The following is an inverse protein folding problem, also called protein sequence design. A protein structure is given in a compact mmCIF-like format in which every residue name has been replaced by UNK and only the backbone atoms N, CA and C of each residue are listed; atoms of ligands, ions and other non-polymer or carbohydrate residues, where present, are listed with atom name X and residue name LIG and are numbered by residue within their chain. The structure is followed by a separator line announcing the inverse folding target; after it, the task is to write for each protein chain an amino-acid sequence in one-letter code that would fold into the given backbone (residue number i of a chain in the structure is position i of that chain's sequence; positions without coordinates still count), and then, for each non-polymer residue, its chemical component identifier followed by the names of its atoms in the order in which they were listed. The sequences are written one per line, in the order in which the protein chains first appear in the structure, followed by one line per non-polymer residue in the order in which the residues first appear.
data_IF_046432055659
#
_entry.id   IF_046432055659
#
_cell.length_a   1.000
_cell.length_b   1.000
_cell.length_c   1.000
_cell.angle_alpha   90.00
_cell.angle_beta   90.00
_cell.angle_gamma   90.00
#
_symmetry.space_group_name_H-M   'P 1'
#
loop_
_entity.id
_entity.type
_entity.pdbx_description
1 polymer ?
#
# COMPACT_ATOMS: atom_id res chain seq x y z
N UNK A 1 16.45 -11.96 -8.98
CA UNK A 1 15.68 -13.25 -8.47
C UNK A 1 13.87 -12.66 -9.01
N UNK A 2 13.24 -13.86 -9.14
CA UNK A 2 12.02 -14.09 -9.97
C UNK A 2 11.02 -12.96 -8.73
N UNK A 3 10.61 -11.90 -9.25
CA UNK A 3 9.77 -10.81 -8.73
C UNK A 3 8.51 -11.84 -7.60
N UNK A 4 7.99 -12.84 -8.49
CA UNK A 4 6.73 -13.46 -8.20
C UNK A 4 7.30 -14.43 -6.48
N UNK A 5 8.88 -14.30 -6.38
CA UNK A 5 8.67 -14.96 -4.59
C UNK A 5 9.11 -13.85 -3.87
N UNK A 6 8.30 -12.83 -4.19
CA UNK A 6 8.99 -11.95 -3.18
C UNK A 6 7.96 -12.36 -2.07
N UNK A 7 6.38 -12.84 -2.02
CA UNK A 7 5.85 -13.25 -1.48
C UNK A 7 6.65 -13.93 -0.04
N UNK A 8 7.55 -14.79 -0.79
CA UNK A 8 7.83 -15.87 0.44
C UNK A 8 9.18 -15.24 1.44
N UNK A 9 8.36 -14.94 2.20
CA UNK A 9 9.54 -14.18 3.39
C UNK A 9 10.45 -14.99 4.37
N UNK A 10 10.76 -14.63 5.78
CA UNK A 10 11.10 -15.35 6.80
C UNK A 10 9.83 -15.78 7.63
N UNK A 11 8.41 -14.94 7.46
CA UNK A 11 7.55 -15.42 8.21
C UNK A 11 6.95 -16.47 7.38
N UNK A 12 7.11 -16.40 6.12
CA UNK A 12 6.89 -18.23 5.31
C UNK A 12 7.36 -19.13 5.66
N UNK A 13 8.48 -18.81 5.62
CA UNK A 13 9.67 -20.24 6.05
C UNK A 13 9.53 -20.41 7.78
N UNK A 14 8.87 -19.75 8.17
CA UNK A 14 8.32 -20.09 10.06
C UNK A 14 7.01 -20.97 10.16
N UNK A 15 6.07 -20.12 9.32
CA UNK A 15 5.02 -21.04 9.07
C UNK A 15 5.10 -22.76 8.41
N UNK A 16 5.85 -22.71 7.36
CA UNK A 16 5.91 -23.62 6.47
C UNK A 16 6.73 -24.77 7.52
N UNK A 17 7.55 -24.61 8.27
CA UNK A 17 7.96 -25.41 9.63
C UNK A 17 7.49 -25.88 10.66
N UNK A 18 6.24 -24.93 11.30
CA UNK A 18 5.20 -25.30 12.10
C UNK A 18 4.24 -26.52 10.96
N UNK A 19 3.87 -25.86 9.81
CA UNK A 19 3.08 -27.37 9.29
C UNK A 19 3.75 -28.27 8.97
N UNK A 20 5.19 -28.43 9.18
CA UNK A 20 5.46 -30.14 9.25
C UNK A 20 5.28 -30.29 10.25
N UNK A 21 5.90 -29.45 11.64
CA UNK A 21 6.04 -29.92 12.38
C UNK A 21 5.16 -30.72 13.28
N UNK A 22 3.53 -29.97 13.27
CA UNK A 22 2.44 -30.12 14.03
C UNK A 22 1.88 -31.56 13.44
N UNK A 23 1.82 -31.84 12.14
CA UNK A 23 1.37 -33.09 11.61
C UNK A 23 2.24 -34.54 12.22
N UNK A 24 3.58 -33.77 12.23
CA UNK A 24 4.46 -34.91 12.65
C UNK A 24 4.00 -35.55 13.91
N UNK A 25 4.16 -34.16 14.97
CA UNK A 25 3.56 -34.35 16.76
C UNK A 25 2.18 -35.33 16.89
N UNK A 26 1.33 -34.79 15.89
CA UNK A 26 -0.29 -35.16 16.39
C UNK A 26 -0.28 -36.81 15.46
N UNK A 27 1.05 -37.12 14.55
CA UNK A 27 1.19 -38.98 14.02
C UNK A 27 1.81 -39.46 15.27
N UNK A 28 2.70 -38.77 15.57
CA UNK A 28 3.55 -39.37 16.73
C UNK A 28 2.84 -39.64 18.35
N UNK A 29 2.04 -38.69 18.31
CA UNK A 29 1.44 -38.32 19.81
C UNK A 29 -0.15 -39.24 19.72
N UNK A 30 -0.54 -39.92 18.49
CA UNK A 30 -1.75 -39.94 18.53
C UNK A 30 -2.62 -38.86 18.25
N UNK A 31 -2.46 -37.30 18.23
CA UNK A 31 -3.90 -36.31 18.50
C UNK A 31 -4.32 -36.52 17.22
N UNK A 32 -5.71 -36.90 17.42
CA UNK A 32 -6.62 -37.11 16.23
C UNK A 32 -7.75 -37.08 17.08
N UNK A 33 -8.56 -35.83 16.55
CA UNK A 33 -10.24 -35.81 16.84
C UNK A 33 -10.88 -35.03 15.74
N UNK A 34 -12.12 -35.38 16.01
CA UNK A 34 -13.34 -35.08 14.92
C UNK A 34 -13.92 -33.96 15.11
N UNK A 35 -13.53 -31.99 15.36
CA UNK A 35 -14.11 -31.38 15.36
C UNK A 35 -14.59 -30.47 14.10
N UNK A 36 -15.96 -29.75 14.14
CA UNK A 36 -16.23 -29.04 13.45
C UNK A 36 -15.83 -27.63 13.28
N UNK A 37 -14.85 -27.17 12.56
CA UNK A 37 -14.17 -26.42 12.35
C UNK A 37 -14.61 -25.08 11.40
N UNK A 38 -15.95 -25.41 10.91
CA UNK A 38 -16.52 -24.29 9.86
C UNK A 38 -16.77 -22.77 10.68
N UNK A 39 -16.94 -22.94 11.51
CA UNK A 39 -17.22 -21.71 12.49
C UNK A 39 -15.80 -20.91 12.24
N UNK A 40 -14.15 -21.52 12.97
CA UNK A 40 -13.19 -21.15 13.10
C UNK A 40 -12.45 -20.71 11.57
N UNK A 41 -12.96 -21.43 10.83
CA UNK A 41 -12.33 -21.41 9.36
C UNK A 41 -12.92 -19.95 8.90
N UNK A 42 -14.40 -19.33 8.97
CA UNK A 42 -15.01 -18.48 9.04
C UNK A 42 -14.57 -17.09 9.47
N UNK A 43 -14.45 -17.46 10.70
CA UNK A 43 -13.37 -16.66 11.93
C UNK A 43 -11.99 -15.97 11.44
N UNK A 44 -11.15 -16.92 10.92
CA UNK A 44 -9.75 -16.58 10.42
C UNK A 44 -10.27 -15.97 8.80
N UNK A 45 -10.52 -16.82 8.34
CA UNK A 45 -10.89 -16.48 6.48
C UNK A 45 -11.59 -14.92 5.89
N UNK A 46 -12.69 -14.57 6.71
CA UNK A 46 -13.42 -13.26 6.90
C UNK A 46 -12.45 -11.85 7.37
N UNK A 47 -12.45 -11.91 8.33
CA UNK A 47 -10.90 -10.79 8.67
C UNK A 47 -9.57 -10.47 7.79
N UNK A 48 -9.12 -11.74 7.43
CA UNK A 48 -8.26 -11.62 6.37
C UNK A 48 -8.45 -10.89 4.89
N UNK A 49 -9.13 -11.61 4.61
CA UNK A 49 -10.34 -11.04 3.09
C UNK A 49 -10.55 -9.45 3.18
N UNK A 50 -11.31 -9.07 4.75
CA UNK A 50 -11.07 -7.82 4.80
C UNK A 50 -10.34 -6.39 4.77
N UNK A 51 -9.40 -7.44 5.23
CA UNK A 51 -8.03 -6.47 5.80
C UNK A 51 -6.91 -6.16 4.13
N UNK A 52 -7.18 -6.93 3.45
CA UNK A 52 -6.62 -7.42 2.42
C UNK A 52 -7.43 -6.03 1.27
N UNK A 53 -8.70 -6.62 1.08
CA UNK A 53 -9.65 -5.50 0.62
C UNK A 53 -9.70 -4.09 0.96
N UNK A 54 -9.13 -4.24 2.42
CA UNK A 54 -8.91 -2.21 2.84
C UNK A 54 -7.50 -2.02 2.24
N UNK A 55 -6.58 -2.86 2.48
CA UNK A 55 -5.46 -2.40 1.59
C UNK A 55 -4.92 -2.26 0.60
N UNK A 56 -5.93 -2.96 -0.65
CA UNK A 56 -6.04 -2.73 -1.90
C UNK A 56 -6.85 -1.67 -2.23
N UNK A 57 -8.07 -1.05 -1.44
CA UNK A 57 -8.85 0.27 -1.92
C UNK A 57 -7.93 1.64 -1.27
N UNK A 58 -7.08 1.20 -0.41
CA UNK A 58 -6.20 2.42 0.04
C UNK A 58 -4.70 2.35 -0.60
N UNK A 59 -4.29 1.71 -1.71
CA UNK A 59 -3.01 1.74 -2.83
C UNK A 59 -4.11 2.40 -3.69
N UNK A 60 -5.40 2.14 -4.42
CA UNK A 60 -6.20 2.71 -5.30
C UNK A 60 -6.33 3.95 -5.20
N UNK A 61 -6.92 4.28 -3.83
CA UNK A 61 -7.41 5.65 -3.28
C UNK A 61 -5.75 6.47 -3.87
N UNK A 62 -4.35 6.20 -3.35
CA UNK A 62 -3.49 6.80 -3.18
C UNK A 62 -3.06 7.21 -4.84
N UNK A 63 -3.27 5.87 -5.52
CA UNK A 63 -3.09 6.84 -7.11
C UNK A 63 -4.48 7.39 -7.36
N UNK A 64 -5.43 6.99 -7.11
CA UNK A 64 -6.56 8.48 -7.47
C UNK A 64 -5.77 10.13 -6.74
N UNK A 65 -5.80 10.02 -6.02
CA UNK A 65 -4.76 10.96 -5.41
C UNK A 65 -4.29 11.75 -5.92
N UNK A 66 -3.12 10.99 -6.39
CA UNK A 66 -1.84 11.33 -6.77
C UNK A 66 -2.10 11.55 -8.69
N UNK A 67 -3.18 10.87 -9.21
CA UNK A 67 -3.51 11.46 -10.57
C UNK A 67 -4.20 12.79 -10.57
N UNK A 68 -5.09 12.88 -9.04
CA UNK A 68 -5.52 14.21 -9.17
C UNK A 68 -4.73 15.60 -9.59
N UNK A 69 -3.59 15.04 -8.22
CA UNK A 69 -2.75 16.15 -7.74
C UNK A 69 -2.12 16.33 -9.26
N UNK A 70 -1.39 15.47 -10.15
CA UNK A 70 -0.95 16.20 -11.58
C UNK A 70 -1.46 16.49 -12.59
N UNK A 71 -2.87 16.12 -12.34
CA UNK A 71 -3.56 16.49 -13.43
C UNK A 71 -4.24 18.20 -13.03
N UNK A 72 -4.00 18.72 -11.80
CA UNK A 72 -4.21 19.53 -11.01
C UNK A 72 -2.87 20.61 -11.60
N UNK A 73 -1.59 20.07 -11.08
CA UNK A 73 -0.39 20.46 -11.40
C UNK A 73 -0.26 21.41 -13.30
N UNK A 74 -0.81 20.18 -14.09
CA UNK A 74 -1.04 20.47 -15.71
C UNK A 74 -1.30 21.66 -15.80
N UNK A 75 -2.95 21.76 -15.20
CA UNK A 75 -4.12 23.04 -15.55
C UNK A 75 -3.69 24.49 -14.63
N UNK A 76 -2.60 24.35 -13.96
CA UNK A 76 -1.81 25.06 -13.53
C UNK A 76 -0.67 25.93 -14.22
N UNK A 77 0.17 24.81 -15.07
CA UNK A 77 1.21 24.86 -15.94
C UNK A 77 0.20 25.54 -18.08
N UNK A 78 -0.63 24.95 -17.91
CA UNK A 78 -1.49 25.25 -19.14
C UNK A 78 -1.82 26.64 -18.78
N UNK A 79 -2.16 27.18 -17.82
CA UNK A 79 -2.91 28.58 -17.14
C UNK A 79 -1.35 29.09 -17.29
N UNK A 80 -0.57 29.18 -17.05
CA UNK A 80 0.51 29.72 -17.01
C UNK A 80 1.43 30.42 -18.60
N UNK A 81 1.05 29.45 -19.31
CA UNK A 81 1.31 29.15 -20.91
C UNK A 81 0.16 29.88 -21.53
N UNK A 82 -1.06 29.91 -21.42
CA UNK A 82 -1.81 30.90 -21.81
C UNK A 82 -1.46 32.65 -21.03
N UNK A 83 -0.97 32.80 -20.36
CA UNK A 83 -0.59 34.12 -19.59
C UNK A 83 0.25 35.24 -20.80
N UNK A 84 -0.04 36.37 -20.23
CA UNK A 84 0.89 37.26 -21.06
C UNK A 84 2.39 37.48 -20.40
N UNK A 85 2.97 36.94 -19.67
CA UNK A 85 4.57 36.35 -19.10
C UNK A 85 5.12 35.91 -20.26
N UNK A 86 6.59 36.51 -19.94
CA UNK A 86 7.38 36.32 -20.77
C UNK A 86 8.21 34.82 -20.56
N UNK A 87 8.86 33.74 -21.88
CA UNK A 87 9.11 32.85 -21.94
C UNK A 87 10.24 32.24 -20.63
N UNK A 88 10.86 33.20 -20.28
CA UNK A 88 11.67 32.94 -19.08
C UNK A 88 10.73 32.99 -17.61
N UNK A 89 9.73 33.91 -17.31
CA UNK A 89 8.57 33.90 -16.54
C UNK A 89 7.64 32.54 -16.12
N UNK A 90 6.99 32.31 -18.00
CA UNK A 90 6.84 31.01 -17.45
C UNK A 90 7.35 29.73 -17.29
N UNK A 91 8.76 29.71 -17.83
CA UNK A 91 9.85 28.66 -17.31
C UNK A 91 9.81 28.54 -16.22
N UNK A 92 10.05 29.83 -15.06
CA UNK A 92 10.29 29.42 -13.85
C UNK A 92 8.79 29.56 -13.03
N UNK A 93 7.65 29.92 -13.84
CA UNK A 93 6.90 29.78 -12.59
C UNK A 93 6.76 27.43 -12.72
N UNK A 94 6.68 27.21 -13.72
CA UNK A 94 6.66 26.04 -14.18
C UNK A 94 7.43 24.94 -13.32
N UNK A 95 8.38 25.11 -13.27
CA UNK A 95 9.58 24.90 -12.24
C UNK A 95 9.04 25.42 -10.81
N UNK A 96 8.73 25.96 -10.36
CA UNK A 96 8.17 26.42 -9.13
C UNK A 96 7.12 25.01 -8.73
N UNK A 97 6.27 24.74 -9.81
CA UNK A 97 5.16 23.62 -9.95
C UNK A 97 5.49 22.75 -9.87
N UNK A 98 6.53 22.75 -10.41
CA UNK A 98 7.49 21.01 -10.50
C UNK A 98 7.88 20.51 -9.47
N UNK A 99 8.49 21.30 -8.53
CA UNK A 99 9.04 21.58 -7.32
C UNK A 99 8.03 21.00 -6.12
N UNK A 100 6.55 21.18 -6.13
CA UNK A 100 5.50 20.68 -5.47
C UNK A 100 5.56 19.16 -5.71
N UNK A 101 5.60 18.75 -6.69
CA UNK A 101 5.68 17.33 -6.86
C UNK A 101 6.62 16.36 -6.85
N UNK A 102 7.79 17.45 -6.86
CA UNK A 102 9.59 16.52 -6.72
C UNK A 102 9.86 16.19 -4.96
N UNK A 103 9.36 17.47 -4.19
CA UNK A 103 9.03 17.55 -2.75
C UNK A 103 7.79 16.54 -2.14
N UNK A 104 6.95 16.42 -2.71
CA UNK A 104 5.78 15.08 -2.56
C UNK A 104 6.34 13.88 -2.81
N UNK A 105 6.85 13.35 -3.49
CA UNK A 105 7.51 12.33 -4.07
C UNK A 105 8.47 12.50 -2.86
N UNK A 106 9.71 12.92 -2.74
CA UNK A 106 10.37 12.56 -1.77
C UNK A 106 9.99 12.77 -0.40
N UNK A 107 9.28 12.84 0.02
CA UNK A 107 8.45 12.99 1.22
C UNK A 107 7.70 11.74 1.33
N UNK A 108 7.05 11.25 0.65
CA UNK A 108 6.43 9.52 0.14
C UNK A 108 7.80 8.85 0.33
N UNK A 109 8.58 8.32 -0.61
CA UNK A 109 9.82 7.28 -0.19
C UNK A 109 10.50 7.98 0.92
N UNK A 110 10.24 8.72 1.88
CA UNK A 110 10.80 8.67 2.84
C UNK A 110 12.19 9.69 2.74
N UNK A 111 12.72 9.99 1.68
CA UNK A 111 14.07 10.72 2.04
C UNK A 111 13.87 12.15 2.78
N UNK A 112 12.60 12.72 2.67
CA UNK A 112 12.58 14.28 3.62
C UNK A 112 11.42 13.51 4.50
N UNK A 113 11.82 13.27 6.04
CA UNK A 113 10.58 13.50 7.03
C UNK A 113 9.82 13.95 7.04
N UNK A 114 10.20 15.38 6.92
CA UNK A 114 9.71 16.70 7.18
C UNK A 114 8.90 17.29 6.44
N UNK A 115 7.44 17.36 6.36
CA UNK A 115 6.91 18.40 5.41
C UNK A 115 6.88 19.20 5.47
N UNK A 116 8.06 20.01 5.90
CA UNK A 116 8.18 21.72 5.58
C UNK A 116 8.56 22.10 4.29
N UNK A 117 9.11 21.31 4.10
CA UNK A 117 10.08 21.28 2.58
C UNK A 117 8.80 21.55 1.42
N UNK A 118 8.10 20.60 1.43
CA UNK A 118 7.19 20.62 0.55
C UNK A 118 5.74 22.04 1.00
N UNK A 119 5.93 22.61 2.13
CA UNK A 119 4.93 23.51 2.31
C UNK A 119 5.84 24.60 1.64
N UNK A 120 6.60 24.84 2.22
CA UNK A 120 7.76 25.90 1.67
C UNK A 120 7.67 25.96 -0.38
N UNK A 121 7.23 24.68 -1.24
CA UNK A 121 7.11 24.79 -2.38
C UNK A 121 6.05 25.17 -2.56
N UNK A 122 4.90 24.60 -1.84
CA UNK A 122 3.32 25.65 -2.09
C UNK A 122 3.95 27.48 -1.95
N UNK A 123 4.14 27.41 -0.47
CA UNK A 123 4.96 28.96 -0.53
C UNK A 123 5.47 30.21 -1.45
N UNK A 124 6.73 29.37 -2.04
CA UNK A 124 7.42 30.24 -3.27
C UNK A 124 6.50 29.89 -4.59
N UNK A 125 5.32 29.09 -4.66
CA UNK A 125 4.62 29.27 -6.02
C UNK A 125 3.47 30.54 -5.50
N UNK A 126 2.86 30.53 -4.92
CA UNK A 126 1.99 31.66 -4.17
C UNK A 126 2.60 32.92 -4.36
N UNK A 127 3.94 33.00 -3.75
CA UNK A 127 4.96 34.44 -3.85
C UNK A 127 5.71 34.83 -4.68
N UNK A 128 5.49 33.94 -5.61
CA UNK A 128 5.98 33.85 -7.47
C UNK A 128 4.38 34.58 -8.17
N UNK A 129 3.39 34.01 -7.64
CA UNK A 129 2.35 34.52 -8.32
C UNK A 129 1.33 35.69 -7.87
N UNK A 130 2.21 36.16 -6.84
CA UNK A 130 1.63 37.41 -6.23
C UNK A 130 2.53 38.34 -6.20
N UNK A 131 3.53 38.36 -6.38
CA UNK A 131 4.83 39.45 -7.17
C UNK A 131 4.74 39.83 -8.64
N UNK A 132 3.65 38.60 -9.21
CA UNK A 132 3.94 38.83 -10.61
C UNK A 132 2.26 39.05 -11.16
N UNK A 133 1.46 39.37 -10.42
CA UNK A 133 -0.11 39.53 -11.02
C UNK A 133 -0.10 40.24 -11.82
N UNK A 134 0.61 41.54 -12.17
CA UNK A 134 0.32 41.82 -13.24
C UNK A 134 1.07 41.17 -14.73
N UNK A 135 1.85 40.55 -14.71
CA UNK A 135 2.28 39.82 -15.99
C UNK A 135 1.82 38.38 -16.00
N UNK A 136 1.24 37.79 -14.99
CA UNK A 136 0.32 36.70 -14.60
C UNK A 136 -1.26 36.83 -15.12
N UNK A 137 -1.49 37.87 -14.58
CA UNK A 137 -2.70 38.65 -14.84
C UNK A 137 -4.03 37.96 -13.94
N UNK A 138 -5.02 38.48 -13.20
CA UNK A 138 -5.56 38.55 -12.07
C UNK A 138 -6.45 37.47 -12.19
N UNK A 139 -7.42 36.48 -13.79
CA UNK A 139 -7.84 35.66 -13.73
C UNK A 139 -7.25 34.74 -13.77
N UNK A 140 -6.02 34.45 -14.52
CA UNK A 140 -5.15 33.74 -14.77
C UNK A 140 -4.79 32.66 -12.98
N UNK A 141 -4.29 33.80 -12.26
CA UNK A 141 -3.70 34.48 -10.61
C UNK A 141 -4.59 33.20 -10.29
N UNK A 142 -6.86 33.50 -10.40
CA UNK A 142 -7.45 33.01 -9.78
C UNK A 142 -7.67 31.48 -9.91
N UNK A 143 -7.79 31.02 -11.54
CA UNK A 143 -7.48 29.75 -12.24
C UNK A 143 -6.60 29.18 -11.11
N UNK A 144 -5.60 29.70 -11.44
CA UNK A 144 -4.10 28.82 -10.89
C UNK A 144 -4.52 28.27 -9.14
N UNK A 145 -5.05 29.27 -8.32
CA UNK A 145 -5.43 29.20 -6.55
C UNK A 145 -6.24 28.26 -6.54
N UNK A 146 -7.50 28.17 -7.90
CA UNK A 146 -8.25 27.18 -7.56
C UNK A 146 -7.96 25.23 -8.03
N UNK A 147 -7.01 25.35 -8.42
CA UNK A 147 -6.37 24.29 -9.02
C UNK A 147 -5.10 24.13 -8.00
N UNK A 148 -4.64 24.70 -7.04
CA UNK A 148 -3.68 24.89 -6.35
C UNK A 148 -4.41 24.32 -4.99
N UNK A 149 -5.20 25.07 -4.41
CA UNK A 149 -6.37 24.11 -3.45
C UNK A 149 -6.57 22.38 -3.80
N UNK A 150 -6.83 22.35 -5.12
CA UNK A 150 -6.87 21.11 -5.38
C UNK A 150 -5.65 20.10 -5.02
N UNK A 151 -4.61 20.76 -5.95
CA UNK A 151 -3.37 20.43 -5.16
C UNK A 151 -3.50 19.81 -3.80
N UNK A 152 -3.69 20.75 -2.86
CA UNK A 152 -3.52 20.37 -1.78
C UNK A 152 -4.33 19.71 -1.47
N UNK A 153 -5.87 19.67 -1.46
CA UNK A 153 -6.40 18.45 -0.85
C UNK A 153 -6.06 17.22 -1.19
N UNK A 154 -5.26 17.20 -2.50
CA UNK A 154 -4.89 15.78 -2.91
C UNK A 154 -3.54 14.97 -2.51
N UNK A 155 -2.99 16.11 -1.81
CA UNK A 155 -1.65 15.81 -0.77
C UNK A 155 -2.27 15.72 0.44
N UNK A 156 -2.86 16.30 0.78
CA UNK A 156 -3.41 15.89 2.00
C UNK A 156 -4.08 14.43 2.02
N UNK A 157 -4.67 14.12 1.29
CA UNK A 157 -5.54 13.03 1.20
C UNK A 157 -4.71 11.90 1.18
N UNK A 158 -3.32 11.62 0.18
CA UNK A 158 -2.26 10.96 -0.05
C UNK A 158 -1.22 10.47 1.30
N UNK A 159 -1.10 12.28 1.75
CA UNK A 159 -0.64 11.89 3.20
C UNK A 159 -1.12 11.30 4.63
N UNK A 160 -2.49 11.39 4.43
CA UNK A 160 -3.48 11.03 5.35
C UNK A 160 -3.29 9.50 5.10
N UNK A 161 -3.70 8.71 3.82
CA UNK A 161 -3.25 7.37 3.28
C UNK A 161 -1.46 6.90 3.60
N UNK A 162 -0.61 7.18 3.93
CA UNK A 162 0.72 7.51 3.74
C UNK A 162 0.94 7.39 5.74
N UNK A 163 -0.16 7.78 6.52
CA UNK A 163 0.25 7.91 7.82
C UNK A 163 -0.56 7.05 8.35
N UNK A 164 -2.23 6.66 8.22
CA UNK A 164 -3.19 5.86 8.56
C UNK A 164 -2.87 4.89 7.64
N UNK A 165 -2.57 3.59 8.45
CA UNK A 165 -2.64 2.48 8.02
C UNK A 165 -4.12 1.39 8.65
N UNK A 166 -4.14 0.33 8.64
CA UNK A 166 -4.88 -0.97 8.95
C UNK A 166 -4.60 -0.99 10.38
N UNK A 167 -6.10 -0.63 11.33
CA UNK A 167 -5.53 -0.79 13.16
C UNK A 167 -4.80 -2.34 13.20
N UNK A 168 -3.91 -1.52 14.12
CA UNK A 168 -2.65 -2.82 14.32
C UNK A 168 -3.29 -4.31 15.31
N UNK A 169 -4.44 -3.83 15.42
CA UNK A 169 -5.31 -5.01 16.58
C UNK A 169 -6.00 -6.04 15.59
N UNK A 170 -6.32 -5.46 14.13
CA UNK A 170 -6.91 -6.45 13.25
C UNK A 170 -5.56 -7.44 12.49
N UNK A 171 -4.58 -6.63 12.60
CA UNK A 171 -3.10 -7.46 11.77
C UNK A 171 -2.94 -8.08 12.79
N UNK A 172 -2.98 -8.10 14.02
CA UNK A 172 -2.37 -8.77 15.37
C UNK A 172 -3.03 -10.10 15.13
N UNK A 173 -4.63 -9.88 14.97
CA UNK A 173 -5.59 -10.98 14.83
C UNK A 173 -5.31 -11.70 14.00
N UNK A 174 -5.27 -11.01 12.26
CA UNK A 174 -4.90 -12.10 11.39
C UNK A 174 -3.82 -13.09 12.15
N UNK A 175 -2.58 -12.59 11.71
CA UNK A 175 -1.31 -12.94 12.34
C UNK A 175 -1.94 -14.01 13.31
N UNK A 176 -2.08 -14.14 14.70
CA UNK A 176 -2.26 -15.00 15.38
C UNK A 176 -2.77 -16.76 14.60
N UNK A 177 -3.73 -16.16 14.25
CA UNK A 177 -4.92 -17.25 13.76
C UNK A 177 -3.72 -17.85 12.55
N UNK A 178 -3.37 -17.27 11.70
CA UNK A 178 -2.28 -18.22 11.12
C UNK A 178 -1.16 -19.07 11.42
N UNK A 179 -0.68 -18.74 12.38
CA UNK A 179 -0.06 -19.43 13.36
C UNK A 179 -0.94 -20.56 14.12
N UNK A 180 -1.80 -20.07 14.61
CA UNK A 180 -2.29 -21.46 15.73
C UNK A 180 -2.91 -22.52 14.54
N UNK A 181 -3.20 -21.97 12.98
CA UNK A 181 -4.36 -22.57 12.06
C UNK A 181 -3.54 -23.78 12.46
N UNK A 182 -2.26 -24.56 12.40
CA UNK A 182 -2.07 -25.88 11.43
C UNK A 182 -2.24 -27.15 13.13
N UNK A 183 -2.12 -26.20 14.05
CA UNK A 183 -2.28 -26.50 15.84
C UNK A 183 -4.17 -27.22 15.59
N UNK A 184 -4.64 -26.32 15.14
CA UNK A 184 -5.73 -26.78 15.58
C UNK A 184 -6.56 -27.92 14.52
N UNK A 185 -6.41 -27.28 13.45
CA UNK A 185 -6.73 -28.06 12.19
C UNK A 185 -6.04 -29.24 11.63
N UNK A 186 -4.91 -29.62 12.44
CA UNK A 186 -3.93 -31.24 11.71
C UNK A 186 -4.50 -32.33 12.12
N UNK A 187 -5.18 -31.97 13.50
CA UNK A 187 -5.53 -33.15 13.72
C UNK A 187 -7.15 -33.45 13.05
N UNK A 188 -8.01 -32.66 13.10
CA UNK A 188 -8.82 -32.81 12.69
C UNK A 188 -8.66 -33.22 10.57
N UNK A 189 -7.97 -32.87 9.92
CA UNK A 189 -7.19 -33.33 8.80
C UNK A 189 -6.93 -34.59 8.94
N UNK A 190 -6.21 -35.26 9.76
CA UNK A 190 -5.74 -36.22 9.96
C UNK A 190 -7.19 -37.49 10.32
N UNK A 191 -8.00 -36.99 10.89
CA UNK A 191 -9.08 -37.76 10.96
C UNK A 191 -10.23 -37.85 9.56
N UNK A 192 -10.39 -36.74 9.21
CA UNK A 192 -11.01 -36.54 7.67
C UNK A 192 -10.24 -37.72 6.93
N UNK A 193 -9.25 -37.38 6.33
CA UNK A 193 -8.52 -37.98 5.48
C UNK A 193 -8.50 -39.46 6.02
N UNK A 194 -8.09 -40.48 6.86
CA UNK A 194 -8.14 -41.40 7.18
C UNK A 194 -6.52 -41.86 7.54
N UNK A 195 -6.29 -43.13 8.53
CA UNK A 195 -5.02 -43.53 9.33
C UNK A 195 -4.84 -44.43 7.85
N UNK A 196 -5.41 -44.84 7.20
CA UNK A 196 -5.82 -45.98 5.96
C UNK A 196 -4.81 -45.14 4.65
N UNK A 197 -5.13 -44.02 4.68
CA UNK A 197 -4.49 -42.97 3.59
C UNK A 197 -2.63 -42.96 3.84
N UNK A 198 -2.06 -42.47 3.10
CA UNK A 198 -0.77 -42.31 2.93
C UNK A 198 -0.48 -40.95 3.93
N UNK A 199 0.73 -40.67 4.37
CA UNK A 199 0.47 -39.88 5.72
C UNK A 199 0.79 -38.21 5.14
N UNK A 200 1.56 -38.22 3.88
CA UNK A 200 1.92 -37.38 3.01
C UNK A 200 0.75 -36.33 2.40
N UNK A 201 -0.31 -36.87 2.36
CA UNK A 201 -1.87 -36.34 2.01
C UNK A 201 -1.67 -34.99 3.09
N UNK A 202 -1.61 -35.82 4.41
CA UNK A 202 -1.94 -34.83 5.47
C UNK A 202 -1.17 -33.50 5.76
N UNK A 203 -0.12 -34.10 5.19
CA UNK A 203 1.32 -32.68 5.01
C UNK A 203 0.97 -31.74 4.13
N UNK A 204 0.60 -32.57 3.25
CA UNK A 204 0.41 -31.92 1.31
C UNK A 204 -0.43 -30.53 1.83
N UNK A 205 -1.84 -31.02 2.77
CA UNK A 205 -3.40 -30.25 3.14
C UNK A 205 -2.98 -29.31 3.87
N UNK A 206 -1.93 -29.07 4.56
CA UNK A 206 -1.56 -29.01 6.18
C UNK A 206 -0.78 -27.60 5.31
N UNK A 207 0.47 -28.02 4.19
CA UNK A 207 1.66 -27.04 4.14
C UNK A 207 0.53 -25.91 3.01
N UNK A 208 -0.29 -26.82 1.82
CA UNK A 208 -0.65 -25.45 0.99
C UNK A 208 -1.87 -24.89 1.86
N UNK A 209 -2.26 -25.25 2.76
CA UNK A 209 -4.01 -24.25 3.39
C UNK A 209 -2.70 -22.99 4.03
N UNK A 210 -1.53 -23.39 4.50
CA UNK A 210 -1.07 -22.44 5.71
C UNK A 210 -0.10 -21.65 4.09
N UNK A 211 0.32 -21.78 3.62
CA UNK A 211 0.96 -21.34 2.42
C UNK A 211 -0.08 -20.31 1.81
N UNK A 212 -1.22 -20.66 1.50
CA UNK A 212 -2.37 -19.83 0.81
C UNK A 212 -2.35 -18.92 1.98
N UNK A 213 -2.68 -18.86 3.69
CA UNK A 213 -3.10 -18.32 4.62
C UNK A 213 -1.74 -17.27 4.32
N UNK A 214 -0.67 -17.29 4.95
CA UNK A 214 0.55 -16.44 4.73
C UNK A 214 0.56 -15.54 3.93
N UNK A 215 0.51 -16.77 2.61
CA UNK A 215 0.79 -15.07 1.35
C UNK A 215 0.13 -14.43 0.91
N UNK A 216 -1.23 -14.48 1.19
CA UNK A 216 -2.47 -13.55 1.53
C UNK A 216 -2.34 -12.37 2.52
N UNK A 217 -1.39 -12.96 3.58
CA UNK A 217 -1.23 -12.17 4.68
C UNK A 217 0.10 -11.26 4.11
N UNK A 218 1.00 -11.78 4.06
CA UNK A 218 2.20 -11.19 3.14
C UNK A 218 1.74 -9.97 2.00
N UNK A 219 0.65 -10.53 0.76
CA UNK A 219 -0.11 -9.90 0.15
C UNK A 219 -0.77 -8.95 0.63
N UNK A 220 -1.18 -8.48 1.59
CA UNK A 220 -1.84 -7.76 2.22
C UNK A 220 -1.40 -6.73 3.12
N UNK A 221 0.07 -7.33 4.05
CA UNK A 221 1.32 -6.23 4.40
C UNK A 221 2.36 -5.31 2.97
N UNK A 222 2.03 -5.97 2.23
CA UNK A 222 2.89 -5.52 0.86
C UNK A 222 2.10 -4.03 0.74
N UNK A 223 0.73 -4.60 0.12
CA UNK A 223 -0.01 -3.71 -0.37
C UNK A 223 -0.60 -2.47 0.70
N UNK A 224 -0.04 -2.75 1.90
CA UNK A 224 -0.48 -1.16 3.12
C UNK A 224 0.52 -0.48 2.89
N UNK A 225 1.57 -0.77 2.26
CA UNK A 225 2.95 0.81 2.46
C UNK A 225 2.93 0.96 0.51
N UNK A 226 1.88 1.36 -0.07
CA UNK A 226 1.99 1.59 -1.44
C UNK A 226 3.48 2.67 -2.17
N UNK A 227 3.86 3.09 -1.18
CA UNK A 227 5.23 4.03 -1.66
C UNK A 227 6.41 3.83 -1.35
N UNK A 228 6.52 2.83 -0.27
CA UNK A 228 8.31 1.98 0.02
C UNK A 228 9.06 1.49 -0.74
N UNK A 229 8.58 1.40 -2.59
CA UNK A 229 9.11 0.55 -3.28
C UNK A 229 9.73 -0.51 -2.84
N UNK A 230 8.96 -1.43 -1.97
CA UNK A 230 9.61 -2.58 -1.25
C UNK A 230 9.32 -4.00 -1.92
N UNK A 231 7.67 -3.39 -2.28
CA UNK A 231 6.31 -4.18 -2.61
C UNK A 231 6.75 -4.40 -4.35
N UNK A 232 5.91 -5.46 -4.94
CA UNK A 232 5.89 -6.04 -6.21
C UNK A 232 4.68 -4.88 -6.69
N UNK A 233 3.88 -4.51 -5.67
CA UNK A 233 2.45 -3.77 -6.60
C UNK A 233 2.50 -2.45 -5.79
N UNK A 234 3.95 -1.78 -5.19
CA UNK A 234 4.00 -0.06 -5.31
C UNK A 234 3.78 0.61 -6.20
N UNK A 235 3.00 1.77 -5.90
CA UNK A 235 2.98 3.07 -6.66
C UNK A 235 4.23 3.51 -7.09
N UNK A 236 4.56 3.66 -8.71
CA UNK A 236 6.09 4.00 -9.35
C UNK A 236 5.90 5.51 -8.99
N UNK A 237 6.46 6.07 -7.98
CA UNK A 237 6.45 7.39 -7.52
C UNK A 237 7.21 8.49 -8.90
N UNK A 238 7.74 8.05 -9.56
CA UNK A 238 8.32 8.81 -10.68
C UNK A 238 7.76 8.74 -11.55
N UNK A 239 6.40 8.33 -12.13
CA UNK A 239 5.51 8.05 -13.13
C UNK A 239 4.85 9.61 -12.98
N UNK A 240 4.47 10.46 -11.52
CA UNK A 240 3.92 11.27 -10.92
C UNK A 240 5.53 12.66 -10.76
N UNK A 241 6.37 12.68 -11.21
CA UNK A 241 7.43 13.77 -11.69
C UNK A 241 7.12 14.37 -12.77
N UNK A 242 7.12 15.47 -12.62
CA UNK A 242 7.45 16.49 -13.73
C UNK A 242 8.35 15.71 -14.74
N UNK A 243 8.19 15.53 -16.29
CA UNK A 243 8.91 15.04 -16.67
C UNK A 243 10.25 16.37 -17.16
N UNK A 244 10.94 15.96 -17.04
CA UNK A 244 12.21 16.85 -17.56
C UNK A 244 12.16 17.16 -18.81
#
# INVERSE_FOLDING_TARGET
MNQYFSIINQRTLYTMIISVAVPYICYSKKIIYNIDLTLISIAIIFPLVFAIRGAFRRREKALEHLSKIKSALLAIEYSFMGSKMTDAEKTEAIQKTHAITDRLVEHLDGRTPEKNELNAAFQDLIDYMDNNTETVGKSIKQKAYSFLQKVHEGIENTLAIHTHRTPISLKAYCKIFIYIFPLIYTPTIINKIGLENPEWLTYFVVILSEFILISLYNIQDDMEYPFDQQGLDDIRLDDFRAKK
#
